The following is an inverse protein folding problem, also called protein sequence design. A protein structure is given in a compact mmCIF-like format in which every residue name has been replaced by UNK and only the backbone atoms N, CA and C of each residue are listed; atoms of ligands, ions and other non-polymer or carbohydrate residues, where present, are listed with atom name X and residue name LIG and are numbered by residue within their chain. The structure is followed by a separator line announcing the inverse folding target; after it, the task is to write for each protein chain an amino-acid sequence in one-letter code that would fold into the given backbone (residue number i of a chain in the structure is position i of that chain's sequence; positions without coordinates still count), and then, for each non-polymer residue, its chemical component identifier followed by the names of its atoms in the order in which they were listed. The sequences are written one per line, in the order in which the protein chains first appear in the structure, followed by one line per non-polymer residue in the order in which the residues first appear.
data_IF_231973869355
#
_entry.id   IF_231973869355
#
_cell.length_a   1.000
_cell.length_b   1.000
_cell.length_c   1.000
_cell.angle_alpha   90.00
_cell.angle_beta   90.00
_cell.angle_gamma   90.00
#
_symmetry.space_group_name_H-M   'P 1'
#
loop_
_entity.id
_entity.type
_entity.pdbx_description
1 polymer ?
#
# COMPACT_ATOMS: atom_id res chain seq x y z
N UNK A 1 39.45 9.61 13.61
CA UNK A 1 39.81 10.00 12.52
C UNK A 1 39.86 8.46 11.53
N UNK A 2 39.30 8.62 10.21
CA UNK A 2 39.18 7.70 9.31
C UNK A 2 40.59 7.64 8.73
N UNK A 3 41.13 6.37 8.56
CA UNK A 3 42.63 6.05 7.84
C UNK A 3 42.38 5.65 6.81
N UNK A 4 42.78 6.14 5.52
CA UNK A 4 42.73 5.82 4.34
C UNK A 4 42.76 4.32 4.09
N UNK A 5 41.89 3.70 3.72
CA UNK A 5 41.74 2.34 3.68
C UNK A 5 42.62 1.50 2.26
N UNK A 6 43.31 2.27 1.50
CA UNK A 6 44.48 1.94 0.65
C UNK A 6 45.95 2.39 0.78
N UNK A 7 46.07 3.51 1.47
CA UNK A 7 47.36 3.73 2.20
C UNK A 7 47.79 4.06 3.50
N UNK A 8 46.44 3.64 4.28
CA UNK A 8 46.87 3.89 6.02
C UNK A 8 47.10 5.49 6.09
N UNK A 9 46.94 6.60 5.13
CA UNK A 9 46.79 8.03 5.45
C UNK A 9 45.75 8.49 6.22
N UNK A 10 46.18 9.23 7.33
CA UNK A 10 44.83 10.31 8.47
C UNK A 10 44.21 10.88 7.29
N UNK A 11 42.81 10.06 7.10
CA UNK A 11 42.33 11.49 6.59
C UNK A 11 41.77 12.22 7.20
N UNK A 12 41.64 14.38 6.60
CA UNK A 12 40.94 15.16 7.43
C UNK A 12 39.68 14.87 7.20
N UNK A 13 38.72 15.95 8.63
CA UNK A 13 37.53 15.87 8.48
C UNK A 13 36.50 16.21 7.03
N UNK A 14 35.97 15.33 6.52
CA UNK A 14 35.70 15.86 5.58
C UNK A 14 36.02 15.43 4.14
N UNK A 15 37.05 14.86 3.96
CA UNK A 15 38.00 14.34 2.95
C UNK A 15 36.87 13.44 1.43
N UNK A 16 36.71 13.98 0.64
CA UNK A 16 36.38 13.26 -0.48
C UNK A 16 37.14 12.37 -1.13
N UNK A 17 38.62 12.79 -1.28
CA UNK A 17 39.26 12.16 -2.03
C UNK A 17 40.51 11.63 -0.82
N UNK A 18 41.53 11.12 -0.70
CA UNK A 18 42.94 10.72 0.20
C UNK A 18 43.81 11.77 -0.69
N UNK A 19 44.54 12.67 0.14
CA UNK A 19 45.38 13.47 -0.38
C UNK A 19 47.06 13.47 -1.03
N UNK A 20 46.96 11.88 -0.20
CA UNK A 20 48.11 11.31 -0.57
C UNK A 20 48.20 10.21 -1.94
N UNK A 21 46.77 9.07 -2.17
CA UNK A 21 47.04 8.16 -2.34
C UNK A 21 45.83 8.65 -3.85
N UNK A 22 45.26 9.62 -4.03
CA UNK A 22 44.01 9.86 -4.79
C UNK A 22 42.69 8.82 -4.61
N UNK A 23 42.79 7.67 -3.68
CA UNK A 23 42.02 7.39 -3.91
C UNK A 23 40.73 8.01 -3.08
N UNK A 24 39.05 7.61 -4.06
CA UNK A 24 37.85 8.12 -3.30
C UNK A 24 37.70 7.52 -1.52
N UNK A 25 38.05 8.79 -0.84
CA UNK A 25 37.09 8.03 0.56
C UNK A 25 35.93 7.68 0.59
N UNK A 26 35.56 6.29 0.48
CA UNK A 26 34.08 5.82 1.00
C UNK A 26 33.45 6.17 2.45
N UNK A 27 32.41 7.52 2.46
CA UNK A 27 31.95 7.48 3.49
C UNK A 27 31.30 6.73 3.33
N UNK A 28 31.36 5.80 4.50
CA UNK A 28 30.42 5.28 5.28
C UNK A 28 29.73 5.92 5.72
N UNK A 29 28.90 6.56 5.43
CA UNK A 29 27.88 7.10 5.82
C UNK A 29 27.18 5.97 6.96
N UNK A 30 27.22 5.95 8.21
CA UNK A 30 26.16 4.63 9.09
C UNK A 30 24.81 5.54 8.69
N UNK A 31 24.34 4.31 7.86
CA UNK A 31 23.05 4.14 7.53
C UNK A 31 22.08 4.54 8.33
N UNK A 32 21.73 5.57 8.83
CA UNK A 32 20.47 5.59 9.85
C UNK A 32 19.39 4.74 9.32
N UNK A 33 19.19 3.52 9.70
CA UNK A 33 18.15 2.89 9.85
C UNK A 33 17.46 3.43 10.51
N UNK A 34 15.89 4.45 9.93
CA UNK A 34 15.31 4.40 10.20
C UNK A 34 14.21 3.97 10.79
N UNK A 35 13.97 3.46 11.99
CA UNK A 35 13.29 2.51 12.40
C UNK A 35 11.45 3.13 12.70
N UNK A 36 10.75 2.96 11.70
CA UNK A 36 9.49 2.98 11.83
C UNK A 36 8.74 2.63 10.51
N UNK A 37 9.62 2.79 9.17
CA UNK A 37 8.79 2.90 7.82
C UNK A 37 8.63 2.05 7.23
N UNK A 38 8.84 0.52 7.52
CA UNK A 38 8.49 -0.67 7.31
C UNK A 38 6.62 -1.06 7.04
N UNK A 39 6.19 -0.57 8.16
CA UNK A 39 4.83 -1.60 8.18
C UNK A 39 3.61 0.28 8.20
N UNK A 40 3.94 1.57 8.34
CA UNK A 40 3.18 2.45 7.87
C UNK A 40 3.10 2.94 6.75
N UNK A 41 3.58 1.82 5.68
CA UNK A 41 3.45 2.19 4.28
C UNK A 41 2.38 1.26 3.48
N UNK A 42 2.34 -0.32 4.07
CA UNK A 42 1.31 -1.35 3.56
C UNK A 42 0.06 -0.64 4.54
N UNK A 43 -0.32 -0.25 5.75
CA UNK A 43 -1.57 0.27 6.32
C UNK A 43 -1.72 1.42 5.66
N UNK A 44 -1.09 2.26 4.89
CA UNK A 44 -1.76 3.61 4.57
C UNK A 44 -2.67 3.13 3.15
N UNK A 45 -1.76 2.63 2.34
CA UNK A 45 -2.63 1.69 1.03
C UNK A 45 -3.45 0.50 1.47
N UNK A 46 -3.50 0.27 2.78
CA UNK A 46 -4.85 -0.18 2.76
C UNK A 46 -5.61 -0.36 3.22
N UNK A 47 -5.83 1.14 4.14
CA UNK A 47 -6.67 2.46 4.55
C UNK A 47 -7.49 3.03 3.18
N UNK A 48 -6.78 3.64 2.06
CA UNK A 48 -7.00 3.66 0.37
C UNK A 48 -8.31 2.75 0.08
N UNK A 49 -7.13 0.97 0.28
CA UNK A 49 -8.46 0.40 -0.34
C UNK A 49 -9.28 0.13 0.29
N UNK A 50 -9.97 0.41 1.44
CA UNK A 50 -11.05 0.49 2.40
C UNK A 50 -11.96 2.04 1.75
N UNK A 51 -11.26 2.68 1.24
CA UNK A 51 -12.43 3.91 0.38
C UNK A 51 -12.49 3.09 -0.33
N UNK A 52 -11.79 2.55 -1.46
CA UNK A 52 -11.78 2.32 -2.56
C UNK A 52 -13.02 1.25 -2.68
N UNK A 53 -12.77 0.48 -1.81
CA UNK A 53 -13.87 -0.67 -1.54
C UNK A 53 -15.51 -0.31 -1.39
N UNK A 54 -15.71 0.96 -0.22
CA UNK A 54 -16.42 1.55 -0.36
C UNK A 54 -17.33 2.38 -1.57
N UNK A 55 -16.18 3.17 -2.35
CA UNK A 55 -17.07 3.44 -3.49
C UNK A 55 -16.80 2.17 -4.95
N UNK A 56 -16.81 1.20 -4.65
CA UNK A 56 -16.77 0.07 -5.53
C UNK A 56 -18.31 -0.52 -5.18
N UNK A 57 -18.55 -0.63 -3.65
CA UNK A 57 -19.57 -1.37 -3.55
C UNK A 57 -20.93 -0.36 -3.43
N UNK A 58 -20.73 0.69 -3.67
CA UNK A 58 -21.84 1.56 -3.97
C UNK A 58 -21.62 1.66 -5.57
N UNK A 59 -20.97 1.38 -6.21
CA UNK A 59 -21.22 1.25 -7.56
C UNK A 59 -21.93 -0.24 -8.02
N UNK A 60 -21.42 -1.44 -7.18
CA UNK A 60 -21.97 -2.47 -8.02
C UNK A 60 -23.17 -2.51 -7.32
N UNK A 61 -23.91 -2.30 -6.60
CA UNK A 61 -25.61 -2.23 -5.67
C UNK A 61 -26.06 -1.71 -6.92
N UNK A 62 -25.52 -1.08 -8.12
CA UNK A 62 -26.18 -0.71 -9.03
C UNK A 62 -26.50 -1.73 -10.28
N UNK A 63 -26.02 -2.97 -9.60
CA UNK A 63 -25.62 -4.54 -10.68
C UNK A 63 -26.34 -5.79 -10.47
N UNK A 64 -27.13 -5.50 -9.35
CA UNK A 64 -27.56 -6.67 -8.24
C UNK A 64 -26.84 -7.65 -8.27
N UNK A 65 -25.64 -7.87 -8.10
CA UNK A 65 -24.35 -9.11 -7.61
C UNK A 65 -24.69 -8.93 -6.52
N UNK A 66 -25.04 -9.77 -5.43
CA UNK A 66 -25.34 -10.43 -4.90
C UNK A 66 -23.55 -10.84 -3.52
N UNK A 67 -22.72 -10.45 -4.25
CA UNK A 67 -21.40 -10.99 -3.72
C UNK A 67 -20.73 -10.27 -2.47
N UNK A 68 -21.04 -10.27 -1.63
CA UNK A 68 -20.22 -8.93 -0.55
C UNK A 68 -18.76 -9.01 -0.31
N UNK A 69 -18.36 -10.21 -0.97
CA UNK A 69 -17.11 -10.13 -0.84
C UNK A 69 -15.73 -9.51 -2.21
N UNK A 70 -17.15 -9.53 -3.12
CA UNK A 70 -16.29 -8.81 -4.87
C UNK A 70 -15.62 -7.74 -4.45
N UNK A 71 -15.94 -6.16 -4.32
CA UNK A 71 -15.74 -5.04 -3.79
C UNK A 71 -14.51 -5.24 -3.14
N UNK A 72 -14.16 -5.42 -1.71
CA UNK A 72 -13.26 -6.22 -1.37
C UNK A 72 -11.81 -6.18 -1.84
N UNK A 73 -12.65 -7.61 -3.07
CA UNK A 73 -11.39 -8.35 -3.27
C UNK A 73 -10.40 -7.31 -4.77
N UNK A 74 -11.62 -7.00 -5.51
CA UNK A 74 -11.18 -6.06 -6.33
C UNK A 74 -10.39 -4.80 -6.09
N UNK A 75 -10.83 -4.18 -4.89
CA UNK A 75 -9.98 -2.96 -4.40
C UNK A 75 -8.79 -3.22 -3.77
N UNK A 76 -8.61 -3.95 -3.22
CA UNK A 76 -7.11 -4.77 -2.99
C UNK A 76 -6.57 -5.36 -3.58
N UNK A 77 -6.63 -5.50 -4.85
CA UNK A 77 -6.22 -6.01 -6.19
C UNK A 77 -5.58 -4.56 -6.97
N UNK A 78 -6.32 -3.64 -7.15
CA UNK A 78 -6.19 -2.31 -7.34
C UNK A 78 -5.31 -1.79 -6.67
N UNK A 79 -5.16 -1.70 -5.44
CA UNK A 79 -4.14 -1.28 -5.15
C UNK A 79 -2.92 -1.56 -4.92
N UNK A 80 -2.69 -3.05 -4.43
CA UNK A 80 -1.90 -3.73 -4.60
C UNK A 80 -1.39 -3.40 -5.93
N UNK A 81 -2.32 -3.91 -6.90
CA UNK A 81 -1.30 -3.34 -8.62
C UNK A 81 -0.66 -2.00 -8.86
N UNK A 82 -1.42 -1.13 -8.55
CA UNK A 82 -0.93 0.54 -8.53
C UNK A 82 0.28 0.67 -8.04
N UNK A 83 0.12 -0.18 -6.26
CA UNK A 83 1.26 0.15 -5.21
C UNK A 83 2.38 -0.26 -5.56
N UNK A 84 2.79 -1.22 -6.15
CA UNK A 84 3.64 -2.04 -7.29
C UNK A 84 4.71 -2.42 -5.69
N UNK A 85 3.61 -3.19 -4.93
CA UNK A 85 4.00 -4.15 -4.28
C UNK A 85 4.46 -5.74 -4.31
N UNK A 86 5.27 -6.05 -4.21
CA UNK A 86 5.90 -7.52 -4.49
C UNK A 86 6.47 -8.22 -3.13
N UNK A 87 6.04 -8.00 -2.21
CA UNK A 87 6.83 -8.31 -0.90
C UNK A 87 5.54 -9.90 -0.61
N UNK A 88 5.43 -10.69 -0.57
CA UNK A 88 3.81 -11.00 0.18
C UNK A 88 3.94 -10.98 1.23
N UNK A 89 4.59 -10.42 2.17
CA UNK A 89 3.88 -9.56 3.32
C UNK A 89 3.88 -8.51 3.53
N UNK A 90 3.87 -7.26 2.46
CA UNK A 90 3.47 -6.22 2.45
C UNK A 90 2.03 -6.25 1.57
N UNK A 91 1.92 -7.15 1.08
CA UNK A 91 0.77 -7.11 -0.02
C UNK A 91 -0.06 -8.21 0.61
N UNK A 92 0.30 -9.20 1.39
CA UNK A 92 -0.60 -9.22 2.61
C UNK A 92 -0.99 -8.39 3.72
N UNK A 93 -0.29 -7.86 4.47
CA UNK A 93 -0.71 -6.50 5.20
C UNK A 93 -1.84 -5.69 4.27
N UNK A 94 -1.43 -5.24 3.22
CA UNK A 94 -2.41 -4.48 2.17
C UNK A 94 -3.44 -5.21 2.28
N UNK A 95 -3.67 -6.27 1.87
CA UNK A 95 -5.14 -6.84 1.77
C UNK A 95 -6.02 -6.93 3.23
N UNK A 96 -5.38 -7.50 3.82
CA UNK A 96 -5.45 -7.78 5.52
C UNK A 96 -6.94 -6.62 5.84
N UNK A 97 -5.16 -5.47 5.86
CA UNK A 97 -5.84 -3.49 6.24
C UNK A 97 -7.47 -3.90 5.81
N UNK A 98 -7.28 -3.80 4.17
CA UNK A 98 -8.16 -3.62 3.50
C UNK A 98 -9.32 -3.91 3.84
N UNK A 99 -9.55 -5.61 4.10
CA UNK A 99 -10.55 -6.25 4.40
C UNK A 99 -11.25 -5.85 5.86
N UNK A 100 -10.05 -5.34 6.56
CA UNK A 100 -10.67 -5.50 8.39
C UNK A 100 -11.42 -3.92 8.59
N UNK A 101 -11.00 -3.04 7.97
CA UNK A 101 -11.12 -1.44 7.82
C UNK A 101 -12.57 -1.70 6.89
N UNK A 102 -12.55 -2.36 5.74
CA UNK A 102 -14.29 -2.21 5.12
C UNK A 102 -15.33 -3.12 6.26
N UNK A 103 -15.16 -4.09 6.53
CA UNK A 103 -16.00 -4.66 7.36
C UNK A 103 -16.68 -3.88 8.75
N UNK A 104 -15.54 -3.07 9.10
CA UNK A 104 -15.38 -2.52 10.37
C UNK A 104 -16.34 -1.35 10.47
N UNK A 105 -15.71 -0.16 9.34
CA UNK A 105 -16.48 0.63 8.36
C UNK A 105 -18.35 0.36 8.19
N UNK A 106 -18.32 -1.03 7.45
CA UNK A 106 -19.81 -1.09 7.08
C UNK A 106 -20.42 -1.70 8.39
N UNK A 107 -19.71 -2.37 9.40
CA UNK A 107 -20.36 -2.66 10.67
C UNK A 107 -20.92 -1.70 11.06
N UNK A 108 -20.38 -0.27 11.29
CA UNK A 108 -20.00 0.99 12.06
C UNK A 108 -21.70 1.49 11.13
N UNK A 109 -21.58 1.56 9.96
CA UNK A 109 -22.63 2.02 9.22
C UNK A 109 -23.85 1.20 9.71
N UNK A 110 -23.88 0.39 10.11
CA UNK A 110 -25.16 -0.78 9.97
C UNK A 110 -25.79 -0.26 11.78
N UNK A 111 -24.54 -0.38 12.40
CA UNK A 111 -25.08 0.05 13.90
C UNK A 111 -25.48 1.55 14.37
N UNK A 112 -24.71 2.62 13.43
CA UNK A 112 -24.99 3.78 13.32
C UNK A 112 -26.78 4.33 12.60
N UNK A 113 -27.03 3.26 11.44
CA UNK A 113 -28.29 3.36 11.57
C UNK A 113 -29.03 2.90 11.91
N UNK A 114 -29.16 1.96 12.57
CA UNK A 114 -30.16 1.25 13.39
C UNK A 114 -30.23 2.60 14.72
N UNK A 115 -28.86 3.08 15.03
CA UNK A 115 -29.31 4.54 16.49
C UNK A 115 -30.16 5.01 15.76
N UNK A 116 -29.76 5.48 15.01
CA UNK A 116 -31.06 7.19 14.21
C UNK A 116 -31.96 6.77 13.74
N UNK A 117 -32.44 5.15 13.58
CA UNK A 117 -33.38 5.25 13.16
C UNK A 117 -34.41 4.56 14.23
N UNK A 118 -34.37 4.90 15.88
CA UNK A 118 -34.24 4.25 16.88
C UNK A 118 -35.05 2.70 16.88
N UNK A 119 -34.26 2.03 16.47
CA UNK A 119 -34.79 0.45 16.19
C UNK A 119 -33.87 -0.62 16.97
N UNK A 120 -34.42 -1.23 17.51
CA UNK A 120 -33.96 -2.57 18.44
C UNK A 120 -32.22 -3.08 17.67
N UNK A 121 -31.92 -3.74 18.34
CA UNK A 121 -30.67 -4.56 16.91
C UNK A 121 -31.74 -6.14 16.83
N UNK A 122 -32.51 -6.10 17.62
CA UNK A 122 -33.38 -7.73 17.42
C UNK A 122 -34.12 -7.55 15.86
N UNK A 123 -34.28 -6.51 15.59
CA UNK A 123 -34.75 -6.07 13.96
C UNK A 123 -34.24 -6.87 12.88
N UNK A 124 -33.06 -6.83 13.21
CA UNK A 124 -31.67 -6.94 12.33
C UNK A 124 -31.56 -8.47 12.13
N UNK A 125 -31.67 -9.34 13.46
CA UNK A 125 -31.56 -10.93 13.74
C UNK A 125 -33.10 -11.25 13.08
N UNK A 126 -34.07 -10.63 13.04
CA UNK A 126 -35.41 -11.37 13.33
C UNK A 126 -35.79 -11.30 11.68
N UNK A 127 -35.70 -10.19 10.86
CA UNK A 127 -35.44 -10.56 9.44
C UNK A 127 -34.09 -11.61 8.33
N UNK A 128 -33.28 -12.12 8.91
CA UNK A 128 -32.12 -12.75 8.77
C UNK A 128 -32.22 -14.21 8.78
N UNK A 129 -33.61 -14.91 9.59
CA UNK A 129 -33.78 -15.94 9.89
C UNK A 129 -32.58 -16.43 10.61
N UNK A 130 -33.08 -18.16 10.52
CA UNK A 130 -31.23 -18.85 11.28
C UNK A 130 -30.63 -18.84 10.36
N UNK A 131 -29.51 -18.24 10.66
CA UNK A 131 -28.15 -18.35 9.78
C UNK A 131 -27.66 -20.05 8.91
N UNK A 132 -28.28 -19.43 7.55
CA UNK A 132 -28.11 -21.09 6.90
C UNK A 132 -26.52 -21.15 6.63
N UNK A 133 -25.84 -22.37 6.46
CA UNK A 133 -24.33 -23.18 6.16
C UNK A 133 -24.24 -21.81 4.62
N UNK A 134 -24.79 -21.75 4.47
CA UNK A 134 -24.20 -20.77 3.20
C UNK A 134 -23.78 -19.41 3.92
N UNK A 135 -24.45 -18.62 5.02
CA UNK A 135 -23.97 -17.21 5.33
C UNK A 135 -22.71 -17.52 6.34
N UNK A 136 -22.21 -18.74 6.76
CA UNK A 136 -21.19 -18.67 7.89
C UNK A 136 -20.06 -19.16 6.97
N UNK A 137 -20.51 -20.21 5.83
CA UNK A 137 -19.50 -20.19 4.80
C UNK A 137 -18.87 -19.13 4.19
N UNK A 138 -19.39 -17.86 3.67
CA UNK A 138 -19.35 -16.61 3.03
C UNK A 138 -18.50 -15.90 4.01
N UNK A 139 -18.69 -15.86 5.04
CA UNK A 139 -17.84 -15.12 6.73
C UNK A 139 -16.26 -16.18 6.72
N UNK A 140 -16.54 -17.44 6.51
CA UNK A 140 -14.82 -18.03 5.71
C UNK A 140 -14.32 -17.13 4.60
N UNK A 141 -15.11 -17.26 3.57
CA UNK A 141 -14.53 -16.25 2.32
C UNK A 141 -13.70 -15.59 2.43
N UNK A 142 -14.30 -14.54 3.34
CA UNK A 142 -13.57 -13.20 3.00
C UNK A 142 -12.21 -13.53 4.05
N UNK A 143 -11.47 -14.15 4.57
CA UNK A 143 -9.96 -14.32 5.22
C UNK A 143 -9.51 -14.91 3.89
N UNK A 144 -10.19 -16.10 3.58
CA UNK A 144 -9.48 -16.46 2.49
C UNK A 144 -8.95 -15.78 1.14
N UNK A 145 -10.28 -14.99 0.71
CA UNK A 145 -10.07 -13.86 -0.15
C UNK A 145 -9.18 -13.28 -0.02
N UNK A 146 -9.06 -12.05 0.98
CA UNK A 146 -7.59 -11.50 1.36
C UNK A 146 -6.07 -12.40 1.04
N UNK A 147 -6.23 -13.25 1.38
CA UNK A 147 -5.38 -13.69 1.36
C UNK A 147 -4.97 -14.23 -0.23
N UNK A 148 -6.11 -14.73 -1.27
CA UNK A 148 -5.71 -14.57 -2.90
C UNK A 148 -5.54 -13.49 -3.04
N UNK A 149 -6.31 -12.16 -2.69
CA UNK A 149 -6.17 -11.10 -3.29
C UNK A 149 -4.87 -10.62 -3.24
N UNK A 150 -4.11 -11.31 -1.60
CA UNK A 150 -2.34 -10.50 -1.90
C UNK A 150 -1.20 -11.65 -2.88
N UNK A 151 -1.85 -12.70 -2.95
CA UNK A 151 -0.74 -13.67 -3.32
C UNK A 151 -1.08 -13.39 -5.07
N UNK A 152 -2.53 -12.99 -5.59
CA UNK A 152 -2.13 -13.02 -7.08
C UNK A 152 -1.63 -11.39 -7.33
N UNK A 153 -1.94 -10.18 -6.09
CA UNK A 153 -1.75 -9.10 -6.32
C UNK A 153 -0.58 -8.77 -6.50
N UNK A 154 0.26 -9.62 -5.71
CA UNK A 154 1.84 -9.35 -5.53
C UNK A 154 2.71 -10.22 -6.78
N UNK A 155 1.72 -11.02 -7.74
CA UNK A 155 2.46 -11.43 -8.45
C UNK A 155 2.07 -10.47 -9.67
N UNK A 156 1.10 -10.13 -9.89
CA UNK A 156 1.06 -9.43 -11.13
C UNK A 156 1.13 -7.89 -10.60
N UNK A 157 2.00 -7.55 -9.57
CA UNK A 157 1.84 -5.93 -9.74
C UNK A 157 3.41 -5.56 -10.29
N UNK A 158 3.64 -4.66 -11.35
CA UNK A 158 4.22 -3.52 -12.10
C UNK A 158 5.92 -3.83 -11.01
N UNK A 159 6.77 -3.93 -11.45
CA UNK A 159 8.34 -3.44 -10.74
C UNK A 159 8.40 -2.12 -11.03
N UNK A 160 7.67 -1.47 -9.50
CA UNK A 160 8.22 0.02 -9.60
C UNK A 160 9.35 0.28 -9.19
N UNK A 161 9.83 0.69 -10.20
CA UNK A 161 11.59 1.29 -10.15
C UNK A 161 11.61 2.20 -9.19
N UNK A 162 12.43 1.95 -7.86
CA UNK A 162 13.03 2.51 -7.01
C UNK A 162 12.93 3.88 -7.22
N UNK A 163 11.75 4.39 -6.44
CA UNK A 163 11.64 5.64 -6.52
C UNK A 163 13.00 6.01 -5.31
N UNK A 164 14.34 6.44 -6.58
CA UNK A 164 15.33 6.77 -5.43
C UNK A 164 14.55 7.97 -4.63
N UNK A 165 14.73 7.95 -3.58
CA UNK A 165 15.00 8.95 -2.34
C UNK A 165 15.81 10.02 -2.78
N UNK A 166 14.82 11.01 -3.32
CA UNK A 166 15.62 12.02 -2.98
C UNK A 166 15.35 12.68 -1.63
N UNK A 167 16.21 12.40 -0.57
CA UNK A 167 16.18 13.25 0.61
C UNK A 167 16.11 14.74 0.10
N UNK A 168 15.34 15.55 0.29
CA UNK A 168 15.16 16.37 -0.56
C UNK A 168 15.40 17.41 1.03
N UNK A 169 16.62 17.76 1.35
CA UNK A 169 17.32 19.18 2.28
C UNK A 169 16.35 20.05 2.05
N UNK A 170 15.86 20.59 2.86
CA UNK A 170 15.46 22.08 2.70
C UNK A 170 16.52 23.35 2.66
N UNK A 171 16.41 23.90 1.24
CA UNK A 171 17.21 24.40 0.72
C UNK A 171 16.17 25.91 0.20
N UNK A 172 16.18 26.83 0.25
CA UNK A 172 15.20 27.68 -0.08
C UNK A 172 15.09 27.91 -1.71
N UNK A 173 14.09 27.92 -2.26
CA UNK A 173 13.74 28.13 -3.78
C UNK A 173 12.79 28.18 -4.30
N UNK A 174 11.86 28.89 -5.03
CA UNK A 174 10.85 29.02 -5.39
C UNK A 174 10.15 27.44 -6.38
N UNK A 175 9.26 27.56 -6.47
CA UNK A 175 8.70 26.19 -7.17
C UNK A 175 8.41 26.19 -8.93
N UNK A 176 9.58 25.23 -9.60
CA UNK A 176 9.13 25.24 -10.72
C UNK A 176 8.81 23.66 -10.94
N UNK A 177 7.54 23.62 -11.22
CA UNK A 177 6.74 22.24 -11.82
C UNK A 177 7.63 21.95 -12.89
N UNK A 178 8.48 20.40 -12.86
CA UNK A 178 8.42 19.65 -13.98
C UNK A 178 8.06 18.68 -13.55
N UNK A 179 7.53 17.67 -14.40
CA UNK A 179 7.46 16.42 -14.32
C UNK A 179 6.19 15.60 -14.79
N UNK A 180 5.74 16.38 -16.20
CA UNK A 180 4.02 15.67 -17.16
C UNK A 180 5.13 15.33 -18.68
N UNK A 181 6.03 14.60 -18.55
CA UNK A 181 7.21 14.75 -19.74
C UNK A 181 7.47 12.83 -20.58
N UNK A 182 7.14 12.04 -19.41
CA UNK A 182 7.62 10.59 -19.62
C UNK A 182 6.22 9.86 -19.62
N UNK A 183 5.27 10.30 -20.76
CA UNK A 183 4.08 9.75 -21.04
C UNK A 183 4.22 9.33 -22.34
N UNK A 184 5.45 9.95 -22.60
CA UNK A 184 5.34 10.44 -24.33
C UNK A 184 6.43 9.40 -25.48
N UNK A 185 7.17 8.45 -24.42
CA UNK A 185 8.52 7.84 -24.88
C UNK A 185 8.04 6.77 -24.94
N UNK A 186 7.28 5.80 -24.16
CA UNK A 186 6.87 4.34 -24.24
C UNK A 186 5.79 3.60 -25.60
N UNK A 187 4.60 4.68 -25.66
CA UNK A 187 3.82 4.32 -26.70
C UNK A 187 4.30 4.61 -28.36
N UNK A 188 5.53 5.31 -28.16
CA UNK A 188 6.07 5.10 -29.93
C UNK A 188 6.86 4.31 -30.50
N UNK A 189 7.11 3.24 -29.16
CA UNK A 189 7.84 1.90 -29.65
C UNK A 189 7.33 0.34 -30.08
N UNK A 190 5.84 1.02 -30.21
CA UNK A 190 4.80 -0.47 -30.46
C UNK A 190 4.42 -0.14 -31.87
N UNK A 191 4.72 0.98 -32.44
CA UNK A 191 4.49 1.24 -34.18
C UNK A 191 5.52 1.31 -35.13
N UNK A 192 6.63 0.31 -35.09
CA UNK A 192 7.72 0.59 -35.74
C UNK A 192 8.63 -1.02 -35.71
#
# INVERSE_FOLDING_TARGET
MPNCSRCGFKLPEGALFCPNCGSPVRKIEERQIAPSESIARPITLGLLGSFLSLTISSLVSFAEVQLYFVPSFIASLIVIYFSGTRGLRDAAIVSMVTYLFTDAIVAGIILGSLYAANQSLASLYMDYGVPTLFDVLMYLISPVTAILSAYIGSKIAPKRGEAITYIREEGYGPPLFHGVENLKGEALKRFK
#
